data_IF_046860385787
#
_entry.id   IF_046860385787
#
_cell.length_a   1.000
_cell.length_b   1.000
_cell.length_c   1.000
_cell.angle_alpha   90.00
_cell.angle_beta   90.00
_cell.angle_gamma   90.00
#
_symmetry.space_group_name_H-M   'P 1'
#
loop_
_entity.id
_entity.type
_entity.pdbx_description
1 polymer ?
#
# COMPACT_ATOMS: atom_id res chain seq x y z
N UNK A 1 -6.76 -22.19 -45.33
CA UNK A 1 -6.90 -21.27 -43.97
C UNK A 1 -7.17 -22.48 -42.26
N UNK A 2 -6.35 -23.23 -41.94
CA UNK A 2 -6.49 -24.15 -41.04
C UNK A 2 -6.09 -23.39 -39.64
N UNK A 3 -7.46 -23.07 -38.87
CA UNK A 3 -7.51 -22.53 -37.67
C UNK A 3 -6.53 -23.35 -36.62
N UNK A 4 -5.50 -22.65 -36.58
CA UNK A 4 -4.68 -23.65 -35.43
C UNK A 4 -5.46 -24.07 -33.87
N UNK A 5 -6.04 -25.17 -33.67
CA UNK A 5 -5.93 -25.52 -32.36
C UNK A 5 -4.98 -25.14 -31.18
N UNK A 6 -5.30 -24.71 -30.01
CA UNK A 6 -4.17 -24.29 -29.40
C UNK A 6 -4.49 -25.57 -28.69
N UNK A 7 -3.22 -25.97 -28.47
CA UNK A 7 -2.38 -26.92 -27.69
C UNK A 7 -3.04 -27.32 -25.97
N UNK A 8 -3.62 -27.95 -26.12
CA UNK A 8 -4.02 -28.02 -24.44
C UNK A 8 -2.97 -28.39 -23.76
N UNK A 9 -2.32 -27.24 -22.79
CA UNK A 9 -1.30 -27.52 -21.68
C UNK A 9 -1.64 -28.67 -20.69
N UNK A 10 -0.91 -29.88 -20.75
CA UNK A 10 -1.03 -31.49 -19.77
C UNK A 10 -1.27 -30.37 -18.62
N UNK A 11 -2.14 -31.23 -17.32
CA UNK A 11 -2.46 -30.79 -16.11
C UNK A 11 -1.68 -30.53 -15.33
N UNK A 12 -0.51 -31.42 -15.29
CA UNK A 12 1.17 -31.60 -14.85
C UNK A 12 1.03 -30.04 -15.13
N UNK A 13 1.48 -29.92 -16.22
CA UNK A 13 2.24 -28.56 -16.59
C UNK A 13 1.77 -27.42 -15.39
N UNK A 14 0.38 -27.55 -15.63
CA UNK A 14 -0.56 -26.05 -15.13
C UNK A 14 -0.32 -25.87 -13.55
N UNK A 15 -0.31 -27.26 -12.89
CA UNK A 15 -0.12 -27.22 -11.27
C UNK A 15 1.49 -27.24 -10.88
N UNK A 16 2.72 -27.07 -11.95
CA UNK A 16 3.77 -26.70 -11.53
C UNK A 16 3.86 -25.50 -12.18
N UNK A 17 2.97 -24.92 -13.03
CA UNK A 17 3.53 -23.15 -12.97
C UNK A 17 2.64 -22.09 -12.25
N UNK A 18 1.15 -23.22 -11.40
CA UNK A 18 0.90 -22.40 -10.29
C UNK A 18 1.95 -22.48 -8.82
N UNK A 19 2.65 -23.56 -8.95
CA UNK A 19 3.15 -23.48 -7.48
C UNK A 19 4.53 -22.81 -8.20
N UNK A 20 4.87 -22.48 -8.58
CA UNK A 20 6.07 -21.28 -9.25
C UNK A 20 5.79 -20.05 -9.35
N UNK A 21 3.67 -20.14 -9.94
CA UNK A 21 3.71 -18.53 -9.37
C UNK A 21 3.85 -17.94 -8.08
N UNK A 22 3.30 -19.27 -6.75
CA UNK A 22 3.51 -18.79 -5.46
C UNK A 22 4.37 -18.93 -4.77
N UNK A 23 5.58 -19.41 -5.51
CA UNK A 23 7.08 -19.63 -4.62
C UNK A 23 7.37 -18.10 -5.22
N UNK A 24 7.25 -17.36 -6.16
CA UNK A 24 7.75 -16.00 -6.72
C UNK A 24 6.91 -14.77 -6.40
N UNK A 25 5.28 -15.15 -5.66
CA UNK A 25 4.45 -14.48 -5.39
C UNK A 25 5.13 -13.02 -4.32
N UNK A 26 4.87 -11.97 -4.70
CA UNK A 26 5.22 -10.95 -3.97
C UNK A 26 3.60 -10.02 -3.79
N UNK A 27 2.98 -10.06 -2.62
CA UNK A 27 1.91 -9.32 -2.50
C UNK A 27 2.31 -7.42 -2.21
N UNK A 28 1.96 -6.41 -2.90
CA UNK A 28 2.31 -5.20 -2.79
C UNK A 28 1.33 -4.41 -2.09
N UNK A 29 -0.03 -4.25 -2.40
CA UNK A 29 -0.81 -4.12 -1.76
C UNK A 29 -2.00 -4.33 -1.08
N UNK A 30 -2.86 -4.00 0.07
CA UNK A 30 -3.90 -4.43 0.71
C UNK A 30 -5.01 -3.45 0.45
N UNK A 31 -6.19 -3.78 0.72
CA UNK A 31 -6.89 -2.83 1.11
C UNK A 31 -8.63 -3.41 1.89
N UNK A 32 -8.94 -2.79 2.90
CA UNK A 32 -10.30 -3.44 3.40
C UNK A 32 -11.24 -2.86 2.38
N UNK A 33 -12.27 -3.33 3.17
CA UNK A 33 -13.53 -2.90 2.37
C UNK A 33 -14.80 -2.08 2.88
N UNK A 34 -15.18 -1.19 2.02
CA UNK A 34 -16.11 -0.22 3.09
C UNK A 34 -16.96 -0.68 4.77
N UNK A 35 -17.52 -1.81 4.16
CA UNK A 35 -17.93 -2.79 5.54
C UNK A 35 -17.36 -3.32 6.68
N UNK A 36 -16.12 -3.40 6.49
CA UNK A 36 -15.04 -4.30 7.05
C UNK A 36 -14.79 -5.73 7.69
N UNK A 37 -15.88 -6.28 6.21
CA UNK A 37 -15.84 -8.03 6.52
C UNK A 37 -15.13 -8.56 5.50
N UNK A 38 -14.23 -7.69 4.31
CA UNK A 38 -13.17 -8.50 3.44
C UNK A 38 -12.25 -7.74 3.37
N UNK A 39 -11.24 -8.71 2.48
CA UNK A 39 -9.41 -7.39 2.38
C UNK A 39 -9.20 -8.35 0.95
N UNK A 40 -9.07 -7.02 -0.15
CA UNK A 40 -8.51 -7.24 -1.01
C UNK A 40 -6.54 -7.06 -0.53
N UNK A 41 -6.34 -7.77 -1.38
CA UNK A 41 -5.09 -8.07 -1.62
C UNK A 41 -4.29 -8.00 -3.12
N UNK A 42 -3.31 -6.73 -3.63
CA UNK A 42 -2.71 -7.35 -4.80
C UNK A 42 -1.52 -7.82 -4.93
N UNK A 43 -1.01 -8.47 -5.85
CA UNK A 43 0.01 -9.02 -6.14
C UNK A 43 1.29 -8.65 -7.27
N UNK A 44 2.16 -8.64 -7.32
CA UNK A 44 3.34 -9.00 -8.81
C UNK A 44 2.47 -9.20 -9.78
N UNK A 45 1.86 -10.17 -10.31
CA UNK A 45 1.25 -10.76 -11.53
C UNK A 45 0.16 -9.94 -11.80
N UNK A 46 -0.35 -9.26 -11.25
CA UNK A 46 -1.50 -7.97 -11.60
C UNK A 46 -2.67 -8.78 -10.90
N UNK A 47 -2.88 -9.94 -10.54
CA UNK A 47 -3.86 -10.13 -9.48
C UNK A 47 -4.34 -9.43 -8.63
N UNK A 48 -5.72 -9.66 -8.41
CA UNK A 48 -6.52 -9.02 -7.27
C UNK A 48 -7.33 -10.28 -6.11
N UNK A 49 -6.76 -10.98 -4.91
CA UNK A 49 -7.87 -11.56 -4.40
C UNK A 49 -8.87 -11.19 -3.39
N UNK A 50 -9.58 -11.55 -3.40
CA UNK A 50 -10.33 -10.89 -1.74
C UNK A 50 -10.62 -11.79 -1.08
N UNK A 51 -10.49 -11.75 0.13
CA UNK A 51 -10.72 -12.66 1.46
C UNK A 51 -11.60 -12.22 2.22
N UNK A 52 -12.35 -12.83 2.46
CA UNK A 52 -13.42 -13.17 3.49
C UNK A 52 -12.92 -12.73 5.48
N UNK A 53 -12.98 -11.95 5.69
CA UNK A 53 -11.99 -11.48 6.99
C UNK A 53 -13.38 -12.41 8.39
N UNK A 54 -14.86 -12.11 8.00
CA UNK A 54 -15.14 -12.44 8.68
C UNK A 54 -15.71 -13.95 9.03
N UNK A 55 -15.50 -14.79 7.83
CA UNK A 55 -15.36 -16.21 7.40
C UNK A 55 -13.76 -16.70 8.26
N UNK A 56 -13.34 -15.82 8.28
CA UNK A 56 -11.71 -16.46 8.33
C UNK A 56 -11.63 -16.37 9.95
N UNK A 57 -12.12 -15.30 10.92
CA UNK A 57 -12.31 -14.99 12.19
C UNK A 57 -13.25 -15.76 13.03
N UNK A 58 -14.27 -16.10 12.09
CA UNK A 58 -15.19 -16.98 12.91
C UNK A 58 -14.66 -18.03 13.89
N UNK A 59 -14.98 -18.56 14.83
CA UNK A 59 -14.91 -19.49 15.77
C UNK A 59 -14.78 -21.43 14.61
N UNK A 60 -15.70 -21.22 13.73
CA UNK A 60 -16.22 -22.13 12.57
C UNK A 60 -15.20 -21.99 11.46
N UNK A 61 -14.40 -21.12 11.58
CA UNK A 61 -13.24 -21.18 10.97
C UNK A 61 -12.45 -22.08 9.94
N UNK A 62 -12.75 -22.72 8.62
CA UNK A 62 -11.87 -24.09 8.45
C UNK A 62 -11.02 -23.48 7.44
N UNK A 63 -9.64 -24.46 6.61
CA UNK A 63 -8.53 -23.85 6.03
C UNK A 63 -9.07 -22.95 4.96
N UNK A 64 -10.95 -23.64 4.55
CA UNK A 64 -10.96 -23.15 3.40
C UNK A 64 -11.41 -21.62 3.08
N UNK A 65 -11.86 -21.54 4.43
CA UNK A 65 -12.23 -19.97 5.20
C UNK A 65 -10.88 -19.01 5.03
N UNK A 66 -9.77 -19.10 5.16
CA UNK A 66 -8.57 -18.31 4.85
C UNK A 66 -8.31 -18.81 3.00
N UNK A 67 -8.72 -18.85 1.98
CA UNK A 67 -8.53 -19.21 0.80
C UNK A 67 -9.35 -17.46 0.49
N UNK A 68 -8.59 -17.11 -0.75
CA UNK A 68 -9.84 -15.81 -1.37
C UNK A 68 -11.37 -16.70 -1.91
N UNK A 69 -12.18 -15.61 -1.69
CA UNK A 69 -13.37 -15.65 -2.35
C UNK A 69 -13.52 -15.64 -3.61
N UNK A 70 -12.99 -14.56 -4.11
CA UNK A 70 -12.68 -14.38 -5.27
C UNK A 70 -11.16 -13.93 -5.34
N UNK A 71 -10.99 -14.27 -7.18
CA UNK A 71 -9.45 -13.89 -7.73
C UNK A 71 -9.67 -13.60 -9.02
N UNK A 72 -9.15 -12.13 -9.18
CA UNK A 72 -9.40 -12.07 -10.52
C UNK A 72 -7.72 -10.87 -11.32
N UNK A 73 -7.96 -11.26 -12.26
CA UNK A 73 -6.41 -10.28 -13.51
C UNK A 73 -7.13 -8.53 -13.01
N UNK A 74 -6.71 -7.72 -12.65
CA UNK A 74 -6.89 -6.57 -12.49
C UNK A 74 -5.85 -6.21 -13.61
N UNK A 75 -4.92 -5.82 -13.30
CA UNK A 75 -4.14 -5.50 -14.43
C UNK A 75 -2.89 -6.13 -15.30
N UNK A 76 -1.88 -5.73 -16.08
CA UNK A 76 -1.07 -6.41 -16.79
C UNK A 76 -0.19 -6.61 -16.07
N UNK A 77 0.87 -5.49 -14.91
CA UNK A 77 1.48 -5.70 -14.65
C UNK A 77 1.42 -5.90 -13.07
N UNK A 78 2.60 -5.59 -12.29
CA UNK A 78 1.89 -5.48 -10.61
C UNK A 78 0.79 -4.54 -10.09
N UNK A 79 -0.06 -4.83 -8.90
CA UNK A 79 -0.93 -3.81 -8.52
C UNK A 79 0.28 -3.32 -7.05
N UNK A 80 0.68 -2.05 -7.34
CA UNK A 80 1.15 -1.55 -6.41
C UNK A 80 0.58 -1.02 -5.35
N UNK A 81 -0.38 -0.47 -5.75
CA UNK A 81 -1.19 0.28 -4.28
C UNK A 81 -3.07 -0.03 -4.70
N UNK A 82 -3.64 -0.09 -3.60
CA UNK A 82 -4.97 -0.06 -3.65
C UNK A 82 -5.59 1.02 -2.51
N UNK A 83 -6.78 1.36 -2.75
CA UNK A 83 -7.54 1.85 -1.75
C UNK A 83 -9.19 1.61 -2.02
N UNK A 84 -9.84 1.72 -0.77
CA UNK A 84 -11.15 1.63 -1.15
C UNK A 84 -12.47 2.74 -0.58
N UNK A 85 -13.22 3.53 -1.58
CA UNK A 85 -14.15 4.21 -1.14
C UNK A 85 -15.20 3.96 -0.58
N UNK A 86 -16.23 4.46 -0.26
CA UNK A 86 -17.59 3.92 0.52
C UNK A 86 -18.36 2.54 -0.81
N UNK A 87 -18.06 2.63 -1.99
CA UNK A 87 -18.56 2.07 -2.71
C UNK A 87 -17.20 1.10 -4.17
N UNK A 88 -16.27 1.59 -3.64
CA UNK A 88 -15.39 1.17 -4.83
C UNK A 88 -13.86 0.71 -4.22
N UNK A 89 -13.54 -0.40 -5.05
CA UNK A 89 -12.51 -0.48 -4.78
C UNK A 89 -11.31 0.27 -6.01
N UNK A 90 -10.31 1.20 -5.51
CA UNK A 90 -9.23 1.24 -7.08
C UNK A 90 -8.12 0.78 -6.78
N UNK A 91 -7.74 0.27 -7.52
CA UNK A 91 -6.39 -0.64 -7.73
C UNK A 91 -5.24 0.31 -8.58
N UNK A 92 -4.16 0.38 -8.59
CA UNK A 92 -2.95 1.22 -9.47
C UNK A 92 -2.17 0.42 -9.74
N UNK A 93 -1.40 0.14 -11.16
CA UNK A 93 -0.48 -0.61 -12.18
C UNK A 93 0.01 0.09 -12.99
N UNK A 94 0.65 -0.39 -13.74
CA UNK A 94 1.49 0.72 -14.87
C UNK A 94 0.52 1.64 -15.45
N UNK A 95 1.01 2.76 -15.42
CA UNK A 95 0.50 3.78 -16.04
C UNK A 95 -1.13 3.81 -15.99
N UNK A 96 -2.64 3.43 -15.12
CA UNK A 96 -3.54 3.30 -14.89
C UNK A 96 -4.24 2.81 -13.71
N UNK A 97 -5.39 3.90 -13.32
CA UNK A 97 -6.17 3.07 -12.03
C UNK A 97 -7.05 2.78 -12.84
N UNK A 98 -7.66 1.68 -12.00
CA UNK A 98 -9.16 0.73 -12.14
C UNK A 98 -9.82 1.20 -11.03
N UNK A 99 -11.11 0.88 -11.51
CA UNK A 99 -12.16 1.14 -10.43
C UNK A 99 -13.14 -0.39 -10.10
N UNK A 100 -13.41 -1.50 -9.08
CA UNK A 100 -14.45 -2.38 -9.24
C UNK A 100 -15.08 -1.79 -8.35
N UNK A 101 -16.50 -2.35 -8.09
CA UNK A 101 -17.84 -2.18 -7.47
C UNK A 101 -17.42 -3.18 -6.77
N UNK A 102 -17.18 -2.68 -4.97
CA UNK A 102 -16.93 -4.09 -4.14
C UNK A 102 -18.47 -4.78 -4.07
N UNK A 103 -19.83 -4.35 -4.09
CA UNK A 103 -20.80 -5.21 -4.13
C UNK A 103 -21.09 -5.89 -5.16
N UNK A 104 -20.45 -6.00 -6.09
CA UNK A 104 -20.44 -6.74 -7.44
C UNK A 104 -19.48 -7.36 -7.31
N UNK A 105 -18.34 -7.39 -7.08
CA UNK A 105 -17.11 -8.50 -6.87
C UNK A 105 -17.44 -9.75 -6.02
N UNK A 106 -17.96 -9.54 -5.07
CA UNK A 106 -18.62 -10.33 -4.50
C UNK A 106 -20.21 -11.21 -4.72
N UNK A 107 -20.75 -10.95 -6.09
CA UNK A 107 -21.49 -11.48 -6.45
C UNK A 107 -21.77 -12.53 -7.71
N UNK A 108 -20.70 -12.23 -8.93
CA UNK A 108 -21.05 -12.92 -10.09
C UNK A 108 -19.65 -12.03 -11.20
N UNK A 109 -18.35 -12.31 -10.58
CA UNK A 109 -17.66 -11.32 -11.36
C UNK A 109 -17.20 -10.46 -11.34
N UNK A 110 -15.72 -9.88 -11.61
CA UNK A 110 -15.05 -8.82 -11.22
C UNK A 110 -15.01 -8.19 -12.48
N UNK A 111 -16.09 -7.08 -12.58
CA UNK A 111 -16.17 -6.45 -14.13
C UNK A 111 -15.69 -4.87 -13.60
N UNK A 112 -14.38 -4.61 -14.46
CA UNK A 112 -14.24 -3.25 -14.63
C UNK A 112 -14.82 -2.28 -14.18
N UNK A 113 -15.50 -1.25 -13.85
CA UNK A 113 -15.89 -0.06 -13.90
C UNK A 113 -15.76 0.88 -14.66
N UNK A 114 -14.39 1.55 -14.54
CA UNK A 114 -13.91 2.65 -15.31
C UNK A 114 -12.40 2.06 -15.06
N UNK A 115 -11.47 2.93 -16.11
CA UNK A 115 -10.04 3.27 -15.79
C UNK A 115 -9.80 4.62 -16.07
N UNK A 116 -8.78 5.04 -15.76
CA UNK A 116 -7.99 6.44 -15.55
C UNK A 116 -6.52 6.60 -16.19
N UNK A 117 -6.15 7.15 -17.27
CA UNK A 117 -4.57 7.23 -17.24
C UNK A 117 -4.06 8.38 -16.85
N UNK A 118 -3.58 9.23 -15.96
CA UNK A 118 -2.86 10.25 -16.33
C UNK A 118 -2.23 10.46 -17.31
N UNK A 119 -2.29 12.35 -17.55
CA UNK A 119 -1.43 12.83 -18.52
C UNK A 119 -0.16 12.64 -18.56
N UNK A 120 0.43 11.73 -19.14
CA UNK A 120 1.87 11.45 -19.04
C UNK A 120 2.23 12.26 -19.89
N UNK A 121 3.95 12.97 -20.40
CA UNK A 121 4.22 14.19 -21.31
C UNK A 121 4.65 13.12 -22.21
N UNK A 122 5.36 11.98 -22.27
CA UNK A 122 5.56 11.25 -23.31
C UNK A 122 4.76 9.92 -23.11
N UNK A 123 4.45 9.29 -24.37
CA UNK A 123 4.09 8.19 -24.77
C UNK A 123 5.00 6.90 -25.12
N UNK A 124 6.33 6.87 -24.57
CA UNK A 124 7.11 6.09 -24.97
C UNK A 124 7.77 4.84 -23.28
N UNK A 125 7.56 5.33 -22.36
CA UNK A 125 7.39 4.82 -21.47
C UNK A 125 6.09 5.13 -20.60
N UNK A 126 5.36 4.24 -20.04
CA UNK A 126 4.47 4.22 -19.05
C UNK A 126 4.85 3.97 -17.72
N UNK A 127 4.71 5.03 -16.97
CA UNK A 127 5.30 4.50 -15.61
C UNK A 127 4.48 4.03 -14.59
N UNK A 128 5.11 3.18 -13.56
CA UNK A 128 3.99 3.19 -12.95
C UNK A 128 3.24 3.57 -11.62
N UNK A 129 1.99 3.59 -10.98
CA UNK A 129 1.75 4.46 -10.38
C UNK A 129 1.58 2.92 -8.52
N UNK A 130 2.66 3.75 -8.28
CA UNK A 130 3.15 3.04 -6.79
C UNK A 130 2.07 3.44 -5.38
N UNK A 131 1.70 4.81 -5.33
CA UNK A 131 0.88 5.05 -4.31
C UNK A 131 -0.49 5.74 -4.75
N UNK A 132 -1.28 5.50 -4.35
CA UNK A 132 -2.87 6.03 -4.31
C UNK A 132 -3.43 6.53 -2.52
N UNK A 133 -3.54 7.83 -2.41
CA UNK A 133 -4.19 8.30 -1.60
C UNK A 133 -5.68 9.11 -1.49
N UNK A 134 -6.87 8.72 -0.93
CA UNK A 134 -7.74 9.53 -0.92
C UNK A 134 -7.93 10.10 0.04
N UNK A 135 -8.39 11.18 -0.46
CA UNK A 135 -8.50 12.95 -0.34
C UNK A 135 -10.16 13.20 -0.25
N UNK A 136 -10.59 12.55 1.30
CA UNK A 136 -12.38 12.34 1.36
C UNK A 136 -13.36 13.50 1.35
N UNK A 137 -12.43 14.18 1.90
CA UNK A 137 -13.38 16.02 2.24
C UNK A 137 -13.37 16.40 0.99
N UNK A 138 -12.46 16.42 -0.42
CA UNK A 138 -12.60 16.90 -1.68
C UNK A 138 -12.95 15.75 -2.83
N UNK A 139 -13.52 14.56 -2.06
CA UNK A 139 -13.71 13.43 -3.44
C UNK A 139 -12.31 12.96 -4.32
N UNK A 140 -11.38 13.41 -3.90
CA UNK A 140 -10.34 13.37 -5.02
C UNK A 140 -9.86 12.23 -4.79
N UNK A 141 -8.88 11.73 -5.92
CA UNK A 141 -7.56 10.63 -5.43
C UNK A 141 -6.81 11.56 -6.00
N UNK A 142 -5.62 11.17 -4.76
CA UNK A 142 -4.00 11.83 -5.87
C UNK A 142 -3.10 10.26 -6.41
N UNK A 143 -2.70 10.28 -6.85
CA UNK A 143 -1.55 9.11 -7.90
C UNK A 143 -0.30 10.06 -7.95
N UNK A 144 0.36 9.16 -7.72
CA UNK A 144 2.31 9.34 -7.73
C UNK A 144 2.67 7.68 -7.79
N UNK A 145 3.90 8.66 -8.81
CA UNK A 145 4.95 7.56 -9.13
C UNK A 145 5.74 7.15 -10.05
N UNK A 146 5.97 6.68 -11.24
CA UNK A 146 7.60 7.15 -12.04
C UNK A 146 7.74 8.32 -12.70
N UNK A 147 6.87 9.15 -12.71
CA UNK A 147 6.52 10.11 -13.74
C UNK A 147 6.85 11.39 -12.51
N UNK A 148 7.64 10.84 -11.47
CA UNK A 148 7.87 11.96 -10.43
C UNK A 148 6.40 12.96 -10.39
N UNK A 149 5.60 13.39 -10.27
CA UNK A 149 4.95 14.08 -10.15
C UNK A 149 3.44 13.21 -9.51
N UNK A 150 2.69 14.08 -8.65
CA UNK A 150 1.43 14.01 -8.15
C UNK A 150 0.06 14.51 -9.16
N UNK A 151 -0.47 13.63 -9.29
CA UNK A 151 -1.85 13.86 -9.98
C UNK A 151 -2.89 13.97 -8.89
N UNK A 152 -3.86 15.00 -8.99
CA UNK A 152 -5.09 14.74 -8.68
C UNK A 152 -6.26 14.71 -9.36
N UNK A 153 -6.92 13.69 -9.04
CA UNK A 153 -7.80 13.27 -9.93
C UNK A 153 -9.52 13.42 -9.20
N UNK A 154 -10.34 13.88 -9.38
CA UNK A 154 -11.88 14.55 -9.29
C UNK A 154 -12.52 12.81 -9.57
N UNK A 155 -13.34 12.44 -8.30
CA UNK A 155 -13.80 10.77 -8.13
C UNK A 155 -15.11 10.85 -9.44
N UNK A 156 -16.02 11.97 -8.60
CA UNK A 156 -17.32 11.91 -9.36
C UNK A 156 -17.46 11.56 -10.62
N UNK A 157 -16.11 12.90 -11.38
CA UNK A 157 -16.00 13.33 -12.70
C UNK A 157 -14.93 12.34 -13.56
N UNK A 158 -14.22 11.98 -12.59
CA UNK A 158 -13.29 11.15 -13.10
C UNK A 158 -12.31 12.12 -13.70
N UNK A 159 -11.96 13.30 -14.09
CA UNK A 159 -10.54 14.36 -14.64
C UNK A 159 -10.11 14.42 -13.68
N UNK A 160 -8.62 14.18 -14.53
CA UNK A 160 -6.72 15.11 -13.66
C UNK A 160 -7.75 16.58 -13.58
N UNK A 161 -7.48 16.95 -12.37
CA UNK A 161 -7.57 18.67 -11.93
C UNK A 161 -6.55 19.30 -11.38
N UNK A 162 -5.20 18.27 -11.07
CA UNK A 162 -4.00 19.09 -10.98
C UNK A 162 -3.35 18.27 -10.73
N UNK A 163 -1.21 18.92 -11.25
CA UNK A 163 -0.51 18.56 -11.56
C UNK A 163 0.51 19.14 -10.34
N UNK A 164 1.08 18.49 -9.62
CA UNK A 164 2.14 18.86 -8.69
C UNK A 164 3.38 18.27 -9.31
N UNK A 165 4.24 19.11 -8.93
CA UNK A 165 5.97 18.90 -10.07
C UNK A 165 6.40 19.28 -8.82
N UNK A 166 7.85 18.85 -8.65
CA UNK A 166 9.09 18.79 -7.65
C UNK A 166 9.84 17.78 -7.55
N UNK A 167 9.58 16.39 -7.28
CA UNK A 167 10.19 15.21 -7.33
C UNK A 167 11.10 15.04 -8.59
N UNK A 168 12.03 14.87 -8.14
CA UNK A 168 13.11 14.22 -9.34
C UNK A 168 13.19 12.90 -9.67
N UNK A 169 12.86 12.12 -8.93
CA UNK A 169 12.62 10.73 -9.23
C UNK A 169 11.40 10.17 -8.85
N UNK A 170 11.21 9.03 -8.81
CA UNK A 170 10.36 8.47 -8.73
C UNK A 170 9.67 8.36 -7.14
N UNK A 171 8.32 8.63 -7.28
CA UNK A 171 7.72 8.77 -6.17
C UNK A 171 7.15 7.38 -5.51
N UNK A 172 7.27 7.05 -4.32
CA UNK A 172 6.87 5.44 -3.57
C UNK A 172 5.35 5.58 -2.67
N UNK A 173 5.80 6.81 -1.79
CA UNK A 173 4.39 6.90 -0.21
C UNK A 173 3.62 8.34 -0.78
N UNK A 174 2.52 8.12 -0.04
CA UNK A 174 1.76 9.42 0.27
C UNK A 174 1.52 9.28 1.75
N UNK A 175 0.85 10.29 2.34
CA UNK A 175 0.52 10.14 3.30
C UNK A 175 -0.31 11.86 3.46
N UNK A 176 -1.74 11.71 4.03
CA UNK A 176 -2.25 12.64 3.94
C UNK A 176 -2.04 13.70 5.80
N UNK A 177 -2.02 14.22 5.54
CA UNK A 177 -2.68 15.40 6.79
C UNK A 177 -3.70 15.74 7.06
N UNK A 178 -4.64 15.06 8.01
CA UNK A 178 -5.83 14.90 8.43
C UNK A 178 -6.59 16.32 8.29
N UNK A 179 -5.93 17.34 9.17
CA UNK A 179 -6.19 18.38 10.26
C UNK A 179 -5.96 19.57 8.87
N UNK A 180 -5.54 19.23 8.08
CA UNK A 180 -4.74 20.48 7.26
C UNK A 180 -5.19 19.81 5.66
N UNK A 181 -4.91 20.44 4.71
CA UNK A 181 -5.67 20.67 3.25
C UNK A 181 -3.92 19.93 2.90
N UNK A 182 -3.25 19.33 3.22
CA UNK A 182 -1.79 18.91 3.10
C UNK A 182 -1.74 17.58 2.52
N UNK A 183 -0.60 17.23 1.50
CA UNK A 183 -0.74 16.02 1.07
C UNK A 183 1.06 15.84 1.79
N UNK A 184 1.72 14.96 2.03
CA UNK A 184 2.93 14.42 2.05
C UNK A 184 3.55 13.47 0.57
N UNK A 185 4.52 13.90 -0.19
CA UNK A 185 5.12 12.37 -0.69
C UNK A 185 6.20 11.98 -0.24
N UNK A 186 6.66 11.18 -0.30
CA UNK A 186 7.99 10.40 -0.11
C UNK A 186 8.79 9.71 -1.59
N UNK A 187 9.94 10.15 -1.65
CA UNK A 187 10.42 9.52 -3.07
C UNK A 187 11.75 8.79 -3.40
N UNK A 188 12.14 8.43 -4.44
CA UNK A 188 13.64 7.84 -4.66
C UNK A 188 14.66 9.29 -4.75
N UNK A 189 14.49 10.68 -5.17
CA UNK A 189 15.02 11.76 -4.62
C UNK A 189 16.13 11.60 -3.04
N UNK A 190 14.89 11.26 -2.33
CA UNK A 190 15.72 11.38 -0.62
C UNK A 190 15.14 12.16 -0.12
N UNK A 191 13.54 13.01 -0.54
CA UNK A 191 12.82 14.01 -0.06
C UNK A 191 11.47 13.65 0.09
N UNK A 192 10.86 13.97 1.45
CA UNK A 192 9.60 14.11 1.48
C UNK A 192 9.41 15.72 1.14
N UNK A 193 8.52 15.58 0.84
CA UNK A 193 7.33 17.04 0.10
C UNK A 193 6.10 17.28 0.65
N UNK A 194 6.17 18.51 1.32
CA UNK A 194 4.53 18.64 1.73
C UNK A 194 4.50 19.81 0.60
N UNK A 195 2.83 19.74 0.06
CA UNK A 195 1.75 20.28 -0.99
C UNK A 195 0.37 20.63 -0.24
N UNK A 196 0.58 21.96 -0.56
CA UNK A 196 -0.90 22.55 -0.38
C UNK A 196 -1.76 22.46 -1.31
N UNK A 197 -2.44 21.30 -0.91
CA UNK A 197 -3.87 20.90 -2.42
C UNK A 197 -4.53 22.24 -2.39
N UNK A 198 -4.68 23.08 -2.09
CA UNK A 198 -5.66 24.88 -1.97
C UNK A 198 -4.78 25.19 -3.61
N UNK A 199 -3.81 25.27 -2.92
CA UNK A 199 -2.69 26.52 -3.99
C UNK A 199 -2.20 25.56 -5.06
N UNK A 200 -2.04 24.02 -5.01
CA UNK A 200 -0.97 23.21 -5.58
C UNK A 200 0.22 23.37 -5.67
N UNK A 201 0.95 24.01 -4.36
CA UNK A 201 2.40 24.67 -4.67
C UNK A 201 3.15 23.72 -3.54
N UNK A 202 4.24 22.79 -3.55
CA UNK A 202 4.70 22.42 -2.50
C UNK A 202 5.03 23.69 -1.20
N UNK A 203 4.70 23.26 -0.07
CA UNK A 203 5.11 24.18 1.12
C UNK A 203 6.66 24.30 1.67
N UNK A 204 6.98 23.14 1.60
CA UNK A 204 8.20 22.45 2.18
C UNK A 204 8.85 21.33 1.11
N UNK A 205 10.10 21.31 1.56
CA UNK A 205 11.24 20.11 1.36
C UNK A 205 11.90 19.94 2.50
N UNK A 206 11.54 18.41 3.26
CA UNK A 206 12.89 17.75 3.74
C UNK A 206 13.61 16.62 3.24
N UNK A 207 15.25 17.09 3.03
CA UNK A 207 15.93 15.98 2.71
C UNK A 207 16.24 15.50 4.09
N UNK A 208 15.71 14.58 4.26
CA UNK A 208 15.95 13.16 5.19
C UNK A 208 17.19 12.29 4.98
N UNK A 209 17.95 12.47 4.07
CA UNK A 209 19.34 11.56 4.05
C UNK A 209 20.29 12.96 4.15
N UNK A 210 20.33 14.18 4.56
CA UNK A 210 20.94 15.14 4.83
C UNK A 210 21.47 15.33 6.36
N UNK A 211 20.46 14.84 7.26
CA UNK A 211 20.36 14.83 8.63
C UNK A 211 21.50 13.56 8.87
N UNK A 212 22.58 14.07 9.58
CA UNK A 212 23.48 12.60 9.98
C UNK A 212 22.52 11.62 11.07
N UNK A 213 21.79 11.92 11.83
CA UNK A 213 21.02 10.91 12.63
C UNK A 213 20.58 10.09 11.61
N UNK A 214 19.96 10.85 10.48
CA UNK A 214 18.75 9.88 10.14
C UNK A 214 19.80 8.89 8.66
N UNK A 215 20.72 9.47 8.58
CA UNK A 215 21.52 9.11 7.45
C UNK A 215 22.32 7.41 7.36
N UNK A 216 22.18 6.75 6.30
CA UNK A 216 22.63 5.43 6.29
C UNK A 216 22.74 4.87 5.09
N UNK A 217 24.31 5.96 4.26
CA UNK A 217 24.57 5.49 2.83
C UNK A 217 24.64 4.38 2.26
N UNK A 218 24.68 3.37 2.87
CA UNK A 218 24.75 1.97 2.30
C UNK A 218 23.20 1.40 1.87
N UNK A 219 22.33 1.98 2.63
CA UNK A 219 20.81 1.42 1.90
C UNK A 219 20.14 2.47 0.77
N UNK A 220 20.88 3.18 0.71
CA UNK A 220 20.56 4.57 0.03
C UNK A 220 20.15 5.61 0.34
N UNK A 221 19.04 7.16 -0.27
CA UNK A 221 18.47 7.80 0.11
C UNK A 221 16.79 8.02 -0.24
N UNK A 222 16.23 6.70 -0.24
CA UNK A 222 14.99 6.76 -1.08
C UNK A 222 13.95 6.72 0.24
N UNK A 223 13.13 7.47 -0.03
CA UNK A 223 12.20 7.30 1.08
C UNK A 223 10.44 6.39 0.41
N UNK A 224 10.91 5.43 1.45
CA UNK A 224 9.90 4.05 1.11
C UNK A 224 8.50 3.85 2.02
N UNK A 225 8.46 4.77 2.69
CA UNK A 225 7.45 4.54 3.65
C UNK A 225 6.93 6.16 4.48
N UNK A 226 6.02 6.31 4.80
CA UNK A 226 5.34 7.92 5.24
C UNK A 226 4.13 7.20 5.92
N UNK A 227 3.89 8.24 7.09
CA UNK A 227 3.05 8.45 7.75
C UNK A 227 3.01 9.51 8.43
N UNK A 228 1.50 9.65 8.37
CA UNK A 228 1.47 11.12 9.23
C UNK A 228 0.38 11.75 10.75
N UNK A 229 0.42 11.37 11.73
CA UNK A 229 -0.43 12.06 12.25
C UNK A 229 -0.41 14.03 12.86
N UNK A 230 -1.07 14.34 12.68
CA UNK A 230 -1.43 15.42 12.99
C UNK A 230 -0.36 16.66 12.88
N UNK A 231 0.69 17.01 13.94
CA UNK A 231 1.93 17.80 13.38
C UNK A 231 3.16 17.01 13.55
N UNK A 232 2.94 15.54 13.98
CA UNK A 232 3.88 14.33 13.11
C UNK A 232 3.82 13.90 12.21
N UNK A 233 5.48 13.56 11.88
CA UNK A 233 5.43 12.57 10.79
C UNK A 233 6.07 11.25 10.57
N UNK A 234 5.98 10.20 10.38
CA UNK A 234 7.20 8.96 10.13
C UNK A 234 7.32 8.89 8.99
N UNK A 235 8.53 8.86 8.38
CA UNK A 235 9.27 8.12 7.55
C UNK A 235 10.39 7.51 7.77
N UNK A 236 10.60 6.76 6.30
CA UNK A 236 11.63 5.52 6.12
C UNK A 236 12.35 5.10 4.77
N UNK A 237 13.01 4.31 4.63
CA UNK A 237 13.44 3.53 3.71
C UNK A 237 15.12 3.28 3.64
N UNK A 238 16.01 3.91 2.46
CA UNK A 238 16.98 3.97 2.55
C UNK A 238 17.65 4.84 4.47
N UNK A 239 17.15 5.44 4.57
CA UNK A 239 17.77 6.45 5.98
C UNK A 239 17.07 5.50 6.85
N UNK A 240 17.37 5.85 8.21
CA UNK A 240 16.41 5.56 9.13
C UNK A 240 15.00 5.94 9.37
N UNK A 241 14.29 4.50 9.92
CA UNK A 241 13.08 5.30 10.39
C UNK A 241 12.98 6.02 11.27
N UNK A 242 12.43 7.22 11.14
CA UNK A 242 12.63 8.75 11.83
C UNK A 242 11.07 9.20 12.34
N UNK A 243 10.86 9.53 13.07
CA UNK A 243 9.90 10.75 13.44
C UNK A 243 9.94 11.89 13.62
N UNK A 244 9.27 12.88 12.88
CA UNK A 244 9.82 14.12 12.65
C UNK A 244 8.52 14.71 12.88
N UNK A 245 8.84 16.53 13.49
CA UNK A 245 7.89 17.80 13.81
C UNK A 245 8.13 18.14 12.88
N UNK A 246 6.93 18.32 11.86
CA UNK A 246 6.48 19.01 10.59
C UNK A 246 6.60 19.84 11.06
N UNK A 247 5.76 21.11 12.25
CA UNK A 247 6.44 22.87 12.42
C UNK A 247 7.56 22.77 12.13
N UNK A 248 8.05 22.13 13.11
CA UNK A 248 10.01 22.88 13.23
C UNK A 248 11.09 22.06 11.88
N UNK A 249 10.28 21.13 11.75
CA UNK A 249 11.03 20.08 10.45
C UNK A 249 12.57 19.92 11.10
N UNK A 250 11.93 18.87 12.02
CA UNK A 250 13.24 18.71 12.97
C UNK A 250 13.37 17.11 13.22
N UNK A 251 13.98 16.40 12.84
CA UNK A 251 13.85 15.02 13.49
C UNK A 251 14.07 14.60 14.76
N UNK A 252 13.00 14.21 15.73
CA UNK A 252 13.49 14.31 17.33
C UNK A 252 13.29 12.51 17.91
N UNK A 253 12.60 11.67 17.35
CA UNK A 253 13.41 10.40 17.35
C UNK A 253 13.55 9.65 16.45
N UNK A 254 14.71 8.60 16.24
CA UNK A 254 15.34 7.80 15.27
C UNK A 254 15.44 6.71 15.71
N UNK A 255 14.62 5.87 15.48
CA UNK A 255 14.25 4.29 15.84
C UNK A 255 15.35 2.99 15.49
N UNK A 256 15.82 2.92 16.42
CA UNK A 256 16.70 1.76 16.53
C UNK A 256 17.12 0.51 15.37
N UNK A 257 16.53 0.58 14.28
CA UNK A 257 16.03 -0.24 13.51
C UNK A 257 16.84 -0.20 12.18
N UNK A 258 18.01 -1.36 11.97
CA UNK A 258 19.12 -0.98 10.66
C UNK A 258 18.37 -1.67 9.34
N UNK A 259 17.36 -2.42 9.08
CA UNK A 259 16.32 -2.96 8.14
C UNK A 259 15.88 -1.62 7.58
N UNK A 260 16.20 -1.35 6.09
CA UNK A 260 15.03 -0.57 5.84
C UNK A 260 13.37 -0.85 5.56
N UNK A 261 12.93 -0.05 6.22
CA UNK A 261 11.12 0.07 6.24
C UNK A 261 10.38 0.47 5.11
N UNK A 262 9.69 -0.20 4.50
CA UNK A 262 8.86 -0.12 3.28
C UNK A 262 7.28 0.26 3.30
N UNK A 263 7.20 -0.23 5.27
CA UNK A 263 5.42 0.50 5.28
C UNK A 263 5.44 0.83 7.05
N UNK A 264 4.73 2.11 7.53
CA UNK A 264 4.23 2.93 8.81
C UNK A 264 3.21 2.94 8.74
N UNK A 265 2.35 2.89 9.70
CA UNK A 265 1.83 3.89 10.35
C UNK A 265 1.63 3.94 11.50
N UNK A 266 0.70 4.98 11.73
CA UNK A 266 0.39 4.92 13.85
C UNK A 266 -1.18 4.50 13.64
N UNK A 267 -1.15 3.92 15.18
CA UNK A 267 -2.20 3.52 15.58
C UNK A 267 -2.11 3.51 17.56
N UNK A 268 -3.00 4.13 17.47
CA UNK A 268 -3.11 5.35 18.65
C UNK A 268 -1.41 5.89 19.33
N UNK A 269 -1.07 5.71 20.28
CA UNK A 269 0.13 6.12 21.23
C UNK A 269 1.51 4.76 20.18
N UNK A 270 1.14 3.83 19.35
CA UNK A 270 1.91 3.71 18.64
C UNK A 270 2.59 3.62 17.35
N UNK A 271 3.67 3.76 17.01
CA UNK A 271 3.99 3.19 15.34
C UNK A 271 4.16 2.53 15.17
N UNK A 272 3.85 1.48 14.21
CA UNK A 272 3.88 0.08 13.58
C UNK A 272 4.49 0.28 12.80
N UNK A 273 5.49 -0.19 12.24
CA UNK A 273 6.59 -0.79 11.07
C UNK A 273 6.70 -1.82 10.05
N UNK A 274 6.87 -1.96 9.08
CA UNK A 274 7.24 -3.33 8.31
C UNK A 274 8.55 -3.21 7.30
N UNK A 275 9.30 -3.80 6.72
CA UNK A 275 10.07 -3.63 5.90
C UNK A 275 10.56 -4.96 5.55
N UNK A 276 11.87 -4.75 5.25
CA UNK A 276 13.51 -6.03 4.95
C UNK A 276 13.50 -6.69 6.07
N UNK A 277 12.67 -8.24 6.49
CA UNK A 277 12.81 -8.57 7.87
C UNK A 277 11.57 -8.96 7.66
N UNK A 278 10.79 -10.35 8.22
CA UNK A 278 9.89 -11.06 8.38
C UNK A 278 8.84 -10.09 9.78
N UNK A 279 9.32 -9.26 10.30
CA UNK A 279 9.04 -8.78 11.56
C UNK A 279 7.80 -7.82 11.40
N UNK A 280 6.56 -7.74 12.06
CA UNK A 280 5.86 -6.08 12.39
C UNK A 280 6.26 -5.88 13.47
N UNK A 281 7.52 -4.37 13.78
CA UNK A 281 8.00 -3.48 14.67
C UNK A 281 6.67 -2.49 15.10
N UNK A 282 6.71 -2.64 16.31
CA UNK A 282 5.90 -1.45 17.37
C UNK A 282 6.78 -1.04 18.41
N UNK A 283 6.77 0.21 17.93
CA UNK A 283 7.05 1.34 18.54
C UNK A 283 6.37 2.18 20.04
N UNK A 284 7.18 2.95 20.36
CA UNK A 284 6.84 3.72 21.43
C UNK A 284 7.32 5.18 20.34
N UNK A 285 6.54 6.56 20.90
CA UNK A 285 6.86 7.73 19.97
C UNK A 285 8.52 7.86 20.86
N UNK A 286 8.85 7.14 22.42
CA UNK A 286 10.04 7.78 22.59
C UNK A 286 11.09 7.09 21.58
N UNK A 287 10.89 6.18 21.26
CA UNK A 287 11.65 5.38 20.08
C UNK A 287 12.24 3.57 20.92
N UNK A 288 11.66 3.61 22.22
CA UNK A 288 11.61 2.38 22.62
C UNK A 288 10.76 0.85 21.74
N UNK A 289 11.59 -0.11 21.21
CA UNK A 289 10.79 -1.23 21.18
C UNK A 289 9.81 -1.65 21.78
N UNK A 290 8.35 -1.49 21.63
CA UNK A 290 7.80 -2.48 22.41
C UNK A 290 7.60 -3.66 22.37
N UNK A 291 6.98 -4.35 21.00
CA UNK A 291 7.06 -5.59 20.64
C UNK A 291 7.84 -5.73 19.22
N UNK A 292 8.17 -7.12 18.75
CA UNK A 292 8.22 -7.02 17.28
C UNK A 292 7.81 -8.48 17.12
N UNK A 293 7.15 -8.89 16.16
CA UNK A 293 5.81 -9.94 16.10
C UNK A 293 6.15 -10.61 14.64
N UNK A 294 6.86 -11.89 14.64
CA UNK A 294 7.41 -12.71 13.37
C UNK A 294 6.05 -12.89 12.32
N UNK A 295 6.02 -12.33 11.02
CA UNK A 295 5.39 -12.68 10.03
C UNK A 295 5.81 -14.28 9.67
N UNK A 296 5.01 -14.95 8.34
CA UNK A 296 5.31 -15.71 7.23
C UNK A 296 6.17 -15.15 6.51
N UNK A 297 6.01 -14.28 5.93
CA UNK A 297 7.28 -13.39 4.76
C UNK A 297 8.21 -13.24 5.26
N UNK A 298 9.18 -13.55 4.02
CA UNK A 298 10.65 -12.79 4.48
C UNK A 298 11.00 -11.23 4.23
N UNK A 299 10.14 -10.79 4.03
CA UNK A 299 10.29 -9.46 3.71
C UNK A 299 8.88 -8.51 3.55
N UNK A 300 8.25 -7.65 3.86
CA UNK A 300 7.03 -7.64 4.42
C UNK A 300 7.03 -5.95 3.61
N UNK A 301 6.02 -5.48 2.84
CA UNK A 301 5.60 -4.64 2.24
C UNK A 301 4.47 -3.95 2.64
N UNK A 302 3.58 -4.34 2.90
CA UNK A 302 1.96 -3.61 3.14
C UNK A 302 1.45 -4.16 4.51
N UNK A 303 1.25 -3.28 4.82
CA UNK A 303 0.68 -3.56 6.57
C UNK A 303 -0.79 -3.06 6.36
N UNK A 304 -1.90 -3.60 6.76
CA UNK A 304 -3.43 -2.99 6.74
C UNK A 304 -4.01 -2.97 7.89
N UNK A 305 -4.43 -1.83 8.52
CA UNK A 305 -5.41 -1.72 9.80
C UNK A 305 -6.79 -2.16 9.49
N UNK A 306 -7.57 -2.86 10.24
CA UNK A 306 -9.11 -2.79 9.88
C UNK A 306 -9.50 -2.63 11.24
N UNK A 307 -9.97 -1.09 11.50
CA UNK A 307 -10.87 -0.60 12.24
C UNK A 307 -12.23 0.10 11.87
N UNK A 308 -12.89 -0.64 10.66
CA UNK A 308 -14.20 -0.06 10.80
C UNK A 308 -15.21 -0.74 11.38
N UNK A 309 -15.45 0.58 11.82
CA UNK A 309 -16.91 0.54 13.07
C UNK A 309 -18.06 -0.69 12.95
N UNK A 310 -18.15 -1.00 11.85
CA UNK A 310 -19.47 -1.86 11.03
C UNK A 310 -19.16 -3.05 11.44
N UNK A 311 -18.02 -3.43 11.29
CA UNK A 311 -17.47 -5.00 11.66
C UNK A 311 -16.28 -4.91 12.97
N UNK A 312 -16.58 -4.45 14.00
CA UNK A 312 -15.51 -4.53 15.63
C UNK A 312 -15.37 -5.95 15.43
N UNK A 313 -15.79 -6.84 14.95
CA UNK A 313 -15.25 -8.62 15.09
C UNK A 313 -14.29 -8.96 13.85
N UNK A 314 -14.01 -8.01 12.81
CA UNK A 314 -12.86 -8.37 12.06
C UNK A 314 -12.00 -6.77 12.43
N UNK A 315 -11.71 -6.32 13.87
CA UNK A 315 -10.53 -5.28 14.27
C UNK A 315 -9.45 -6.43 14.14
N UNK A 316 -8.56 -6.20 12.98
CA UNK A 316 -7.73 -6.89 12.86
C UNK A 316 -6.12 -6.11 11.58
N UNK A 317 -5.35 -6.29 12.18
CA UNK A 317 -4.35 -5.97 11.63
C UNK A 317 -3.55 -7.09 10.51
N UNK A 318 -3.10 -6.73 9.09
CA UNK A 318 -2.94 -7.49 8.56
C UNK A 318 -1.24 -7.03 7.52
N UNK A 319 -0.72 -8.32 7.76
CA UNK A 319 0.97 -7.52 7.26
C UNK A 319 1.26 -8.65 5.60
N UNK A 320 1.31 -8.13 4.83
CA UNK A 320 2.05 -8.93 3.35
C UNK A 320 2.98 -8.79 2.82
N UNK A 321 3.55 -9.28 2.09
CA UNK A 321 5.26 -8.79 1.35
C UNK A 321 5.67 -10.10 0.38
N UNK A 322 6.76 -10.62 0.76
CA UNK A 322 7.76 -11.43 -0.38
C UNK A 322 7.33 -12.84 -0.31
N UNK A 323 5.83 -12.89 -0.01
CA UNK A 323 5.19 -14.45 -0.38
C UNK A 323 3.31 -14.31 -1.03
N UNK A 324 2.91 -15.64 -1.20
CA UNK A 324 1.53 -15.57 -1.20
C UNK A 324 0.10 -15.18 -0.19
N UNK A 325 1.54 -15.48 0.96
CA UNK A 325 0.42 -15.24 2.65
C UNK A 325 0.18 -14.17 2.87
N UNK A 326 -0.72 -14.03 3.34
CA UNK A 326 -1.65 -12.13 4.03
C UNK A 326 -1.83 -12.93 5.39
N UNK A 327 -0.61 -12.28 6.81
CA UNK A 327 -0.69 -12.77 7.79
C UNK A 327 -1.65 -11.60 8.67
N UNK A 328 -2.30 -12.68 8.98
CA UNK A 328 -3.68 -11.68 10.41
C UNK A 328 -3.19 -11.70 11.85
N UNK A 329 -3.23 -10.47 12.59
CA UNK A 329 -3.36 -10.47 13.70
C UNK A 329 -4.56 -9.73 14.57
N UNK A 330 -4.67 -10.66 14.93
CA UNK A 330 -6.47 -10.12 16.16
C UNK A 330 -6.01 -9.40 17.07
N UNK A 331 -4.81 -9.52 17.95
CA UNK A 331 -4.10 -8.47 18.83
C UNK A 331 -2.85 -8.20 17.95
N UNK A 332 -2.37 -7.10 18.30
CA UNK A 332 -1.04 -6.83 18.08
C UNK A 332 -0.20 -7.50 18.96
N UNK A 333 -0.25 -8.67 19.89
CA UNK A 333 1.10 -9.72 20.00
C UNK A 333 1.31 -10.55 19.77
N UNK A 334 0.55 -10.95 18.38
CA UNK A 334 1.11 -12.36 17.73
C UNK A 334 0.56 -12.61 16.56
N UNK A 335 0.93 -13.74 15.71
CA UNK A 335 0.02 -14.03 14.21
C UNK A 335 -0.96 -14.78 14.73
N UNK A 336 -2.16 -14.69 14.52
CA UNK A 336 -3.09 -15.56 14.88
C UNK A 336 -3.07 -16.95 13.43
N UNK A 337 -3.19 -16.60 12.27
CA UNK A 337 -2.92 -16.86 11.23
C UNK A 337 -2.68 -16.41 9.70
N UNK A 338 -2.55 -16.97 8.70
CA UNK A 338 -2.27 -16.95 7.37
C UNK A 338 -3.86 -17.19 6.27
N UNK A 339 -3.98 -15.77 5.74
CA UNK A 339 -4.96 -16.13 4.42
C UNK A 339 -4.01 -16.10 3.33
N UNK A 340 -3.96 -17.42 2.13
CA UNK A 340 -3.18 -17.40 1.17
C UNK A 340 -3.99 -17.21 0.12
N UNK A 341 -3.35 -16.96 -0.85
CA UNK A 341 -3.53 -16.58 -2.44
C UNK A 341 -3.73 -17.39 -3.18
#
# INVERSE_FOLDING_TARGET
MERAVPLAVPLGQTEVFQALQRLHMTIFSQSVSPCGKFLAAGNNYGQIAIFSLSAALSSEAKEESKKPVVTFQAHDGPVYSMVSTDRHLLSAGDGEVKAWLWAEMLKKGCKELWRRQPPYRTSLEVPEINALLLVPKENSLILAGGDCQLHTMDLETGTFTRVLRGHTDYIHCLALRERSPEVLSGGEDGAVRLWDLRTAKEVQTIEVYKHEECSRPHNGRWIGCLATDSDWMVCGGGPALTLWHLRSSTPTTVFPIRAPQKHVTFYQDLILSAGQGRCVNQWQLSGELKAQVPGSSPGLLSLSLNQQPAAPECKVLTAAGNSCRVDVFTNLGYRAFSLSF
#
